data_IF_475439618172
#
_entry.id   IF_475439618172
#
_cell.length_a   1.000
_cell.length_b   1.000
_cell.length_c   1.000
_cell.angle_alpha   90.00
_cell.angle_beta   90.00
_cell.angle_gamma   90.00
#
_symmetry.space_group_name_H-M   'P 1'
#
loop_
_entity.id
_entity.type
_entity.pdbx_description
1 polymer ?
#
# COMPACT_ATOMS: atom_id res chain seq x y z
N UNK A 1 -11.09 7.79 -29.48
CA UNK A 1 -11.48 7.93 -27.81
C UNK A 1 -10.58 8.75 -27.48
N UNK A 2 -10.69 10.45 -26.94
CA UNK A 2 -9.32 10.85 -26.14
C UNK A 2 -9.49 10.12 -25.09
N UNK A 3 -7.36 9.32 -24.34
CA UNK A 3 -6.88 9.21 -24.09
C UNK A 3 -7.09 10.10 -22.48
N UNK A 4 -7.41 9.88 -21.42
CA UNK A 4 -6.63 10.60 -20.18
C UNK A 4 -5.07 10.36 -20.22
N UNK A 5 -4.35 11.62 -19.84
CA UNK A 5 -2.72 11.27 -19.46
C UNK A 5 -2.14 11.79 -18.59
N UNK A 6 -1.54 11.24 -17.81
CA UNK A 6 -1.00 11.76 -16.77
C UNK A 6 1.04 11.36 -16.67
N UNK A 7 1.57 12.49 -16.23
CA UNK A 7 2.95 12.70 -16.22
C UNK A 7 3.08 12.34 -14.50
N UNK A 8 4.15 12.14 -14.32
CA UNK A 8 4.91 11.99 -13.16
C UNK A 8 6.46 11.59 -13.34
N UNK A 9 6.92 11.97 -12.16
CA UNK A 9 8.58 11.93 -11.83
C UNK A 9 9.22 11.36 -10.22
N UNK A 10 8.04 10.88 -9.85
CA UNK A 10 7.93 10.17 -8.25
C UNK A 10 7.26 8.92 -8.57
N UNK A 11 7.16 8.00 -7.42
CA UNK A 11 6.15 7.26 -6.69
C UNK A 11 5.31 7.41 -7.01
N UNK A 12 4.32 6.69 -8.02
CA UNK A 12 2.41 7.28 -8.47
C UNK A 12 2.01 5.60 -8.53
N UNK A 13 0.29 5.75 -7.88
CA UNK A 13 -0.48 4.76 -8.27
C UNK A 13 -1.22 4.94 -9.49
N UNK A 14 -1.56 4.05 -10.11
CA UNK A 14 -2.36 4.05 -11.15
C UNK A 14 -3.51 2.95 -11.32
N UNK A 15 -4.55 3.45 -11.44
CA UNK A 15 -5.55 2.23 -11.51
C UNK A 15 -6.80 2.41 -12.89
N UNK A 16 -6.60 2.09 -13.81
CA UNK A 16 -8.19 1.93 -14.56
C UNK A 16 -8.66 1.07 -14.75
N UNK A 17 -10.51 1.20 -14.35
CA UNK A 17 -11.03 -0.11 -14.54
C UNK A 17 -11.77 -0.45 -15.90
N UNK A 18 -11.92 -1.68 -15.97
CA UNK A 18 -12.41 -2.11 -17.33
C UNK A 18 -11.61 -2.75 -17.96
N UNK A 19 -11.63 -3.16 -19.42
CA UNK A 19 -11.00 -3.01 -20.28
C UNK A 19 -10.25 -2.31 -21.56
N UNK A 20 -10.18 -1.02 -20.62
CA UNK A 20 -9.53 -0.01 -21.25
C UNK A 20 -7.69 -0.32 -21.33
N UNK A 21 -7.35 -0.16 -22.55
CA UNK A 21 -5.63 -0.12 -22.79
C UNK A 21 -5.35 1.13 -21.69
N UNK A 22 -4.23 0.41 -21.22
CA UNK A 22 -3.14 1.68 -20.53
C UNK A 22 -1.50 1.11 -21.38
N UNK A 23 -1.54 2.91 -21.69
CA UNK A 23 0.33 3.26 -22.46
C UNK A 23 1.04 3.73 -20.93
N UNK A 24 2.27 2.56 -20.96
CA UNK A 24 3.09 3.59 -19.78
C UNK A 24 4.36 3.85 -20.81
N UNK A 25 4.53 5.14 -20.76
CA UNK A 25 5.75 5.75 -21.72
C UNK A 25 7.12 5.76 -20.80
N UNK A 26 8.21 5.47 -20.32
CA UNK A 26 9.13 5.84 -20.05
C UNK A 26 10.25 7.19 -21.33
N UNK A 27 9.94 8.33 -20.37
CA UNK A 27 10.26 9.29 -21.45
C UNK A 27 11.72 9.82 -20.96
N UNK A 28 12.53 9.40 -19.89
CA UNK A 28 13.34 10.38 -18.97
C UNK A 28 14.41 9.24 -18.75
N UNK A 29 13.79 8.15 -18.02
CA UNK A 29 15.31 7.10 -17.09
C UNK A 29 14.10 5.97 -17.43
N UNK A 30 14.67 4.61 -17.63
CA UNK A 30 14.18 3.10 -16.98
C UNK A 30 12.96 3.73 -15.88
N UNK A 31 11.49 2.86 -16.24
CA UNK A 31 10.30 2.91 -15.38
C UNK A 31 10.68 1.54 -14.95
N UNK A 32 10.72 1.77 -13.55
CA UNK A 32 10.09 -0.15 -12.63
C UNK A 32 8.86 0.44 -12.48
N UNK A 33 8.33 -0.52 -12.86
CA UNK A 33 6.90 -0.69 -11.98
C UNK A 33 6.47 -2.04 -11.35
N UNK A 34 5.32 -2.10 -10.51
CA UNK A 34 4.91 -3.31 -10.05
C UNK A 34 3.09 -3.39 -10.40
N UNK A 35 2.87 -4.49 -11.33
CA UNK A 35 1.33 -4.37 -11.99
C UNK A 35 1.18 -5.56 -10.88
N UNK A 36 -0.48 -4.88 -10.07
CA UNK A 36 -1.27 -6.12 -9.69
C UNK A 36 -2.62 -6.15 -10.07
N UNK A 37 -3.05 -7.13 -10.51
CA UNK A 37 -3.95 -7.93 -11.25
C UNK A 37 -5.15 -8.50 -10.13
N UNK A 38 -6.16 -7.85 -9.87
CA UNK A 38 -7.45 -7.94 -9.07
C UNK A 38 -8.72 -9.05 -9.54
N UNK A 39 -9.14 -9.56 -9.51
CA UNK A 39 -10.20 -10.29 -10.44
C UNK A 39 -11.38 -9.73 -9.50
N UNK A 40 -12.04 -9.48 -10.03
CA UNK A 40 -13.26 -8.94 -9.58
C UNK A 40 -14.69 -9.89 -9.78
N UNK A 41 -15.15 -10.07 -8.59
CA UNK A 41 -16.41 -10.78 -8.57
C UNK A 41 -17.41 -9.85 -9.63
N UNK A 42 -18.61 -11.09 -10.02
CA UNK A 42 -19.77 -10.11 -10.92
C UNK A 42 -20.52 -9.28 -10.36
N UNK A 43 -20.71 -8.90 -8.63
CA UNK A 43 -21.18 -7.71 -8.14
C UNK A 43 -20.33 -6.40 -8.27
N UNK A 44 -19.16 -6.76 -7.96
CA UNK A 44 -17.89 -5.37 -8.45
C UNK A 44 -17.71 -4.95 -8.80
N UNK A 45 -17.85 -5.09 -10.04
CA UNK A 45 -17.75 -5.03 -11.69
C UNK A 45 -18.84 -3.92 -11.66
N UNK A 46 -19.26 -3.79 -11.53
CA UNK A 46 -20.61 -2.25 -11.28
C UNK A 46 -20.48 -1.01 -10.82
N UNK A 47 -19.42 -1.38 -9.68
CA UNK A 47 -19.03 -0.48 -8.40
C UNK A 47 -17.71 0.13 -9.20
N UNK A 48 -16.79 -0.36 -10.10
CA UNK A 48 -15.60 0.32 -11.01
C UNK A 48 -16.28 1.32 -12.22
N UNK A 49 -17.10 1.05 -13.01
CA UNK A 49 -17.61 1.59 -13.89
C UNK A 49 -17.40 3.10 -14.22
N UNK A 50 -18.29 3.68 -13.15
CA UNK A 50 -18.50 5.16 -12.86
C UNK A 50 -17.45 5.96 -12.82
N UNK A 51 -15.95 5.24 -11.96
CA UNK A 51 -15.19 6.25 -11.53
C UNK A 51 -13.92 6.47 -12.37
N UNK A 52 -14.23 6.18 -13.92
CA UNK A 52 -12.96 6.57 -14.29
C UNK A 52 -11.50 6.00 -13.95
N UNK A 53 -10.62 6.40 -14.64
CA UNK A 53 -9.27 6.11 -14.12
C UNK A 53 -8.65 6.69 -12.71
N UNK A 54 -8.48 5.92 -11.97
CA UNK A 54 -7.40 6.63 -10.95
C UNK A 54 -6.13 6.89 -11.16
N UNK A 55 -5.50 8.03 -10.55
CA UNK A 55 -3.92 8.27 -10.58
C UNK A 55 -4.19 9.38 -9.03
N UNK A 56 -2.63 8.81 -8.15
CA UNK A 56 -2.31 9.42 -7.48
C UNK A 56 -0.59 9.75 -7.44
N UNK A 57 0.06 11.15 -7.28
CA UNK A 57 1.40 11.31 -6.57
C UNK A 57 1.56 10.46 -5.50
N UNK A 58 2.19 10.07 -4.90
CA UNK A 58 3.22 9.82 -3.39
C UNK A 58 2.92 11.17 -2.65
N UNK A 59 3.27 12.15 -3.23
CA UNK A 59 3.37 13.60 -2.62
C UNK A 59 2.21 14.29 -2.13
N UNK A 60 0.98 13.22 -2.84
CA UNK A 60 -0.27 13.83 -3.06
C UNK A 60 -0.85 13.17 -1.90
N UNK A 61 -0.38 11.81 -1.85
CA UNK A 61 -1.19 11.57 -0.53
C UNK A 61 -1.68 11.67 0.82
N UNK A 62 -2.56 11.60 0.94
CA UNK A 62 -3.24 12.17 2.60
C UNK A 62 -2.19 11.05 3.52
N UNK A 63 -1.70 11.70 4.34
CA UNK A 63 -0.74 11.55 5.77
C UNK A 63 -1.98 11.18 6.82
N UNK A 64 -1.64 10.39 7.52
CA UNK A 64 -2.23 9.80 8.86
C UNK A 64 -1.39 9.96 9.84
N UNK A 65 -1.68 9.08 11.03
CA UNK A 65 -0.98 8.57 12.48
C UNK A 65 -1.90 7.55 12.73
N UNK A 66 -1.15 6.67 13.42
CA UNK A 66 -1.99 5.43 14.22
C UNK A 66 -1.26 4.87 15.26
N UNK A 67 -2.08 4.39 16.39
CA UNK A 67 -1.85 4.55 17.80
C UNK A 67 -0.68 3.67 17.98
N UNK A 68 -0.76 2.54 17.03
CA UNK A 68 0.68 1.38 17.37
C UNK A 68 2.09 1.87 16.70
N UNK A 69 1.88 3.20 15.94
CA UNK A 69 3.08 3.62 15.33
C UNK A 69 3.60 5.06 16.19
N UNK A 70 4.86 5.34 16.24
CA UNK A 70 5.62 6.40 16.85
C UNK A 70 4.95 7.55 16.43
N UNK A 71 5.08 8.58 16.95
CA UNK A 71 5.12 10.07 16.52
C UNK A 71 5.80 10.83 15.10
N UNK A 72 7.51 9.93 15.48
CA UNK A 72 7.87 10.03 13.70
C UNK A 72 7.31 9.89 12.96
N UNK A 73 7.15 8.71 13.17
CA UNK A 73 5.83 8.08 11.32
C UNK A 73 5.07 8.52 10.92
N UNK A 74 5.14 8.08 9.60
CA UNK A 74 4.59 8.76 8.51
C UNK A 74 4.03 8.10 8.05
N UNK A 75 2.22 7.66 8.20
CA UNK A 75 0.88 6.65 7.48
C UNK A 75 1.32 7.80 6.00
N UNK A 76 0.59 6.67 5.04
CA UNK A 76 0.20 7.52 3.60
C UNK A 76 -0.79 6.64 3.21
N UNK A 77 -1.98 7.32 2.40
CA UNK A 77 -3.16 6.51 1.77
C UNK A 77 -2.62 6.42 0.38
N UNK A 78 -2.25 5.60 -0.26
CA UNK A 78 -2.09 5.78 -1.93
C UNK A 78 -3.36 5.52 -2.33
N UNK A 79 -4.02 3.90 -1.76
CA UNK A 79 -5.58 3.57 -2.69
C UNK A 79 -6.16 3.86 -1.46
N UNK A 80 -7.42 4.29 -1.58
CA UNK A 80 -7.95 4.17 0.07
C UNK A 80 -8.90 3.16 -0.41
N UNK A 81 -9.86 2.90 0.29
CA UNK A 81 -10.30 1.41 0.91
C UNK A 81 -11.79 2.06 -0.15
N UNK A 82 -12.47 1.18 -0.77
CA UNK A 82 -13.76 1.38 -1.71
C UNK A 82 -13.48 2.69 -3.03
N UNK A 83 -12.10 2.54 -3.43
CA UNK A 83 -11.43 2.89 -4.44
C UNK A 83 -11.25 1.55 -5.48
N UNK A 84 -10.97 0.14 -4.87
CA UNK A 84 -11.16 -0.93 -5.91
C UNK A 84 -11.63 -2.22 -4.99
N UNK A 85 -12.24 -2.81 -5.18
CA UNK A 85 -13.42 -3.50 -4.48
C UNK A 85 -12.11 -4.32 -3.59
N UNK A 86 -12.13 -4.47 -2.05
CA UNK A 86 -11.17 -5.76 -1.43
C UNK A 86 -10.05 -5.43 -1.39
N UNK A 87 -9.42 -4.38 -1.80
CA UNK A 87 -8.17 -3.84 -1.90
C UNK A 87 -8.14 -2.16 -1.26
N UNK A 88 -6.99 -2.44 -0.41
CA UNK A 88 -6.60 -1.09 0.06
C UNK A 88 -4.88 -0.89 -0.19
N UNK A 89 -4.16 0.05 -0.27
CA UNK A 89 -3.32 0.53 -0.24
C UNK A 89 -2.52 1.83 0.82
N UNK A 90 -1.34 1.48 1.14
CA UNK A 90 -0.92 2.70 1.98
C UNK A 90 0.85 2.76 2.27
N UNK A 91 1.07 3.68 2.34
CA UNK A 91 2.66 3.57 3.19
C UNK A 91 2.93 3.55 4.27
N UNK A 92 4.26 3.28 5.00
CA UNK A 92 4.86 3.80 6.31
C UNK A 92 6.16 4.27 5.52
N UNK A 93 6.55 5.56 6.59
CA UNK A 93 8.07 6.30 6.66
C UNK A 93 8.55 6.62 7.97
N UNK A 94 9.53 6.16 8.13
CA UNK A 94 10.35 6.79 9.37
C UNK A 94 11.94 6.69 9.26
N UNK A 95 12.42 7.53 9.61
CA UNK A 95 13.71 7.51 9.79
C UNK A 95 14.05 6.83 11.86
N UNK A 96 15.12 6.38 11.40
CA UNK A 96 15.18 4.86 12.39
C UNK A 96 15.83 5.90 13.49
N UNK A 97 16.07 5.42 14.96
CA UNK A 97 15.04 3.99 15.14
C UNK A 97 13.90 4.24 15.54
N UNK A 98 13.46 3.29 15.20
CA UNK A 98 12.01 3.49 14.88
C UNK A 98 10.83 2.22 14.80
N UNK A 99 9.21 1.55 15.41
CA UNK A 99 9.18 0.67 14.70
C UNK A 99 7.35 0.87 14.69
N UNK A 100 6.97 0.01 13.97
CA UNK A 100 5.36 -0.54 14.17
C UNK A 100 5.37 -1.36 14.86
N UNK A 101 4.60 -1.45 16.33
CA UNK A 101 4.06 -2.30 16.68
C UNK A 101 3.88 -3.46 16.57
N UNK A 102 4.11 -4.78 16.95
CA UNK A 102 3.23 -6.28 16.30
C UNK A 102 1.91 -6.31 16.42
N UNK A 103 1.41 -6.60 15.59
CA UNK A 103 0.00 -6.62 15.67
C UNK A 103 -0.97 -7.67 14.69
N UNK A 104 -1.87 -8.23 14.18
CA UNK A 104 -2.30 -9.32 13.19
C UNK A 104 -3.32 -9.02 12.53
N UNK A 105 -3.71 -9.60 11.17
CA UNK A 105 -5.07 -9.23 11.26
C UNK A 105 -5.06 -10.73 10.21
N UNK A 106 -6.12 -11.22 10.91
CA UNK A 106 -7.03 -12.56 10.64
C UNK A 106 -7.93 -12.39 9.39
N UNK A 107 -7.94 -11.28 8.44
CA UNK A 107 -8.92 -11.39 7.53
C UNK A 107 -8.68 -10.70 5.97
N UNK A 108 -7.36 -10.57 5.99
CA UNK A 108 -6.37 -9.83 4.80
C UNK A 108 -5.22 -10.86 4.71
N UNK A 109 -4.80 -10.67 3.32
CA UNK A 109 -3.19 -11.12 2.73
C UNK A 109 -2.99 -9.91 2.69
N UNK A 110 -1.16 -9.65 2.92
CA UNK A 110 -0.87 -8.73 3.09
C UNK A 110 0.42 -8.71 2.76
N UNK A 111 0.74 -7.68 1.56
CA UNK A 111 1.96 -7.72 0.33
C UNK A 111 2.59 -6.32 1.14
N UNK A 112 4.01 -6.15 1.51
CA UNK A 112 4.79 -4.82 1.20
C UNK A 112 5.63 -4.85 0.59
N UNK A 113 5.88 -4.07 -0.13
CA UNK A 113 7.06 -3.84 -1.13
C UNK A 113 8.17 -2.50 -0.48
N UNK A 114 9.01 -2.84 -0.70
CA UNK A 114 10.14 -1.31 0.14
C UNK A 114 10.41 -1.00 -1.11
N UNK A 115 10.08 0.35 -1.06
CA UNK A 115 10.38 1.53 -1.50
C UNK A 115 11.79 2.28 -1.26
N UNK A 116 12.75 3.27 -2.42
CA UNK A 116 13.79 3.33 -2.36
C UNK A 116 14.60 3.89 -1.18
N UNK A 117 15.91 3.36 -0.58
CA UNK A 117 16.12 3.76 1.12
C UNK A 117 15.51 2.63 1.68
N UNK A 118 14.65 1.75 1.30
CA UNK A 118 13.90 0.86 2.76
C UNK A 118 14.82 -0.17 3.44
N UNK A 119 15.15 -0.34 4.55
CA UNK A 119 16.10 -1.07 5.17
C UNK A 119 15.70 -1.41 6.73
N UNK A 120 14.57 -2.05 6.77
CA UNK A 120 13.59 -2.48 7.68
C UNK A 120 13.87 -3.86 7.78
N UNK A 121 13.63 -3.92 8.96
CA UNK A 121 13.22 -5.18 9.69
C UNK A 121 11.55 -5.79 9.97
N UNK A 122 11.48 -6.96 9.29
CA UNK A 122 10.21 -7.32 9.70
C UNK A 122 9.99 -8.78 9.90
N UNK A 123 9.15 -8.71 11.24
CA UNK A 123 9.17 -9.76 12.03
C UNK A 123 7.51 -10.90 11.94
N UNK A 124 7.74 -12.12 11.46
CA UNK A 124 5.88 -12.62 11.10
C UNK A 124 6.07 -13.99 12.60
N UNK A 125 5.39 -14.11 13.51
CA UNK A 125 5.80 -14.61 14.15
C UNK A 125 6.74 -15.09 14.68
N UNK A 126 7.31 -16.08 14.56
CA UNK A 126 9.05 -16.31 15.33
C UNK A 126 10.11 -16.06 13.72
N UNK A 127 9.62 -15.64 12.79
CA UNK A 127 10.47 -15.19 11.30
C UNK A 127 11.11 -13.64 11.51
N UNK A 128 11.85 -13.35 11.10
CA UNK A 128 12.50 -11.94 10.78
C UNK A 128 13.08 -12.24 9.19
N UNK A 129 12.80 -11.20 8.63
CA UNK A 129 13.35 -11.06 7.60
C UNK A 129 13.90 -9.45 7.17
N UNK A 130 14.86 -9.12 6.39
CA UNK A 130 15.38 -7.74 6.21
C UNK A 130 14.60 -7.49 4.37
N UNK A 131 13.77 -6.26 4.75
CA UNK A 131 12.73 -5.99 3.56
C UNK A 131 14.03 -4.49 3.25
N UNK A 132 14.46 -5.09 2.35
CA UNK A 132 15.33 -4.53 1.66
C UNK A 132 14.46 -3.08 0.38
N UNK A 133 15.03 -2.26 -0.11
CA UNK A 133 14.43 -1.61 -1.21
C UNK A 133 13.63 -2.48 -2.83
N UNK A 134 13.03 -2.33 -3.40
CA UNK A 134 12.39 -3.37 -4.84
C UNK A 134 12.08 -4.94 -3.81
N UNK A 135 12.39 -5.10 -2.52
CA UNK A 135 12.14 -6.46 -2.69
C UNK A 135 10.31 -5.95 -2.11
N UNK A 136 10.10 -7.85 -2.69
CA UNK A 136 8.45 -8.02 -2.24
C UNK A 136 8.28 -8.69 -1.18
N UNK A 137 7.51 -8.54 0.23
CA UNK A 137 7.53 -9.46 0.91
C UNK A 137 5.63 -9.80 1.18
N UNK A 138 5.68 -11.18 1.33
CA UNK A 138 3.92 -11.52 2.21
C UNK A 138 4.28 -12.08 3.48
N UNK A 139 3.15 -11.51 3.93
CA UNK A 139 2.70 -11.36 5.29
C UNK A 139 1.87 -12.73 5.39
N UNK A 140 2.14 -13.91 6.25
CA UNK A 140 0.89 -14.82 6.10
C UNK A 140 -0.31 -14.19 6.71
N UNK A 141 -1.36 -14.92 6.92
CA UNK A 141 -2.46 -14.71 7.15
C UNK A 141 -2.28 -15.21 8.74
N UNK A 142 -2.65 -13.84 9.18
CA UNK A 142 -3.43 -14.06 10.71
C UNK A 142 -2.03 -14.16 11.43
N UNK A 143 -0.55 -13.93 10.89
CA UNK A 143 0.56 -13.76 11.52
C UNK A 143 0.67 -12.76 12.17
N UNK A 144 0.83 -12.41 13.55
CA UNK A 144 1.25 -11.56 14.82
C UNK A 144 3.20 -10.86 13.76
N UNK A 145 2.75 -9.82 12.99
CA UNK A 145 3.96 -9.47 12.47
C UNK A 145 4.34 -7.71 12.78
N UNK A 146 5.45 -7.16 12.44
CA UNK A 146 5.83 -6.09 13.34
C UNK A 146 7.15 -5.39 12.09
N UNK A 147 7.59 -4.06 12.05
CA UNK A 147 8.26 -3.73 11.16
C UNK A 147 9.05 -2.64 12.31
N UNK A 148 10.51 -3.10 12.25
CA UNK A 148 11.41 -2.17 13.05
C UNK A 148 12.49 -1.26 11.89
N UNK A 149 12.97 -0.50 12.30
CA UNK A 149 14.10 0.17 11.84
C UNK A 149 15.26 0.49 12.43
N UNK A 150 16.31 0.35 12.25
CA UNK A 150 17.68 0.81 13.23
C UNK A 150 17.82 2.35 12.67
N UNK A 151 18.91 3.02 14.18
CA UNK A 151 19.19 3.90 13.56
C UNK A 151 19.98 4.69 12.57
N UNK A 152 19.74 5.44 11.96
CA UNK A 152 20.26 6.55 10.83
C UNK A 152 19.64 5.02 9.42
N UNK A 153 18.73 4.48 9.45
CA UNK A 153 18.52 3.94 8.87
C UNK A 153 16.76 4.52 8.21
N UNK A 154 16.57 3.88 6.68
CA UNK A 154 15.18 4.57 6.78
C UNK A 154 13.87 2.96 6.75
N UNK A 155 12.96 3.64 7.13
CA UNK A 155 11.45 2.42 6.91
C UNK A 155 10.80 3.48 6.31
N UNK A 156 11.06 2.61 4.65
CA UNK A 156 9.81 3.10 3.75
C UNK A 156 9.52 2.51 2.94
N UNK A 157 8.03 1.68 2.78
CA UNK A 157 7.58 0.82 2.50
C UNK A 157 6.06 1.13 2.45
N UNK A 158 5.18 0.33 0.98
CA UNK A 158 4.06 0.00 1.09
C UNK A 158 3.48 -1.09 1.45
N UNK A 159 2.40 -1.05 1.67
CA UNK A 159 1.50 -1.98 2.26
C UNK A 159 0.66 -2.13 1.40
N UNK A 160 -0.09 -3.35 1.39
CA UNK A 160 -1.16 -3.73 0.20
C UNK A 160 -2.16 -4.66 0.96
N UNK A 161 -2.97 -4.60 1.17
CA UNK A 161 -4.11 -5.17 1.90
C UNK A 161 -5.23 -5.65 0.51
N UNK A 162 -5.33 -7.17 1.02
CA UNK A 162 -6.30 -8.15 0.15
C UNK A 162 -7.87 -8.77 0.94
N UNK A 163 -8.80 -8.23 0.24
CA UNK A 163 -9.56 -8.88 1.48
C UNK A 163 -10.57 -9.95 0.48
N UNK A 164 -10.94 -10.66 1.33
CA UNK A 164 -12.14 -11.91 1.16
C UNK A 164 -13.18 -10.83 0.71
N UNK A 165 -13.50 -10.28 1.62
CA UNK A 165 -15.09 -9.56 1.38
C UNK A 165 -15.47 -8.73 1.32
N UNK A 166 -16.13 -7.00 1.41
CA UNK A 166 -16.17 -5.92 1.79
C UNK A 166 -16.39 -5.76 3.07
N UNK A 167 -17.10 -6.90 4.03
CA UNK A 167 -17.77 -6.61 5.21
C UNK A 167 -16.09 -6.98 6.17
N UNK A 168 -14.87 -7.57 5.62
CA UNK A 168 -13.77 -7.55 5.92
C UNK A 168 -12.73 -6.13 6.34
N UNK A 169 -12.95 -5.72 5.07
CA UNK A 169 -12.28 -4.55 4.72
C UNK A 169 -13.25 -3.29 6.07
N UNK A 170 -14.44 -2.91 6.04
CA UNK A 170 -14.95 -2.28 6.65
C UNK A 170 -14.90 -2.41 8.07
N UNK A 171 -14.30 -3.74 9.02
CA UNK A 171 -13.74 -4.16 9.93
C UNK A 171 -12.39 -3.61 10.09
N UNK A 172 -12.03 -3.89 9.52
CA UNK A 172 -10.30 -3.22 9.45
C UNK A 172 -9.90 -1.60 9.80
N UNK A 173 -11.16 -1.08 9.18
CA UNK A 173 -11.23 0.51 8.97
C UNK A 173 -11.84 1.30 10.37
N UNK A 174 -12.64 -0.03 11.32
CA UNK A 174 -12.88 0.40 12.49
C UNK A 174 -12.10 0.47 13.71
N UNK A 175 -11.09 -0.60 13.05
CA UNK A 175 -9.98 -1.02 14.03
C UNK A 175 -8.59 -0.18 13.89
N UNK A 176 -8.60 0.36 12.93
CA UNK A 176 -7.14 1.09 12.56
C UNK A 176 -7.69 2.95 12.87
N UNK A 177 -8.84 3.32 13.18
CA UNK A 177 -9.20 4.53 13.30
C UNK A 177 -8.21 5.59 12.69
N UNK A 178 -7.85 6.04 11.93
CA UNK A 178 -6.01 6.87 11.71
C UNK A 178 -7.00 8.02 11.81
N UNK A 179 -5.82 8.39 12.93
CA UNK A 179 -5.87 9.95 13.50
C UNK A 179 -5.48 10.82 12.35
N UNK A 180 -5.85 11.73 11.44
CA UNK A 180 -5.67 12.75 10.49
C UNK A 180 -4.38 13.83 10.75
N UNK A 181 -3.53 14.34 10.33
CA UNK A 181 -2.73 15.18 10.45
C UNK A 181 -3.08 16.34 9.60
#
# INVERSE_FOLDING_TARGET
MDGVAFAFAEVAAFFAPGDGSIVIKATSTPLEYLEILIDLQEPEAPLLLPRGPFFIRYSHCEAYSEAIKSAKTVSRTIVPANTIPRFCMGSVEAMGPDEVAAHSHTMLEQLFLGLPENACVVTANDAETVLGERALLHIPLGSRHGVRVGGGRRMHYVWMDFFRNEEDLAYIQEQHNPIKR
#
